data_IF_387371411879
#
_entry.id   IF_387371411879
#
_cell.length_a   1.000
_cell.length_b   1.000
_cell.length_c   1.000
_cell.angle_alpha   90.00
_cell.angle_beta   90.00
_cell.angle_gamma   90.00
#
_symmetry.space_group_name_H-M   'P 1'
#
loop_
_entity.id
_entity.type
_entity.pdbx_description
1 polymer ?
#
# COMPACT_ATOMS: atom_id res chain seq x y z
N UNK A 1 8.65 13.16 6.80
CA UNK A 1 9.25 14.64 6.60
C UNK A 1 7.99 15.85 7.24
N UNK A 2 6.85 15.41 7.31
CA UNK A 2 6.19 16.52 7.80
C UNK A 2 6.48 17.20 8.46
N UNK A 3 6.21 16.64 9.65
CA UNK A 3 6.42 16.86 11.34
C UNK A 3 7.29 17.68 11.56
N UNK A 4 8.32 17.31 11.62
CA UNK A 4 9.68 17.88 11.85
C UNK A 4 10.13 19.62 10.74
N UNK A 5 9.66 19.41 9.49
CA UNK A 5 9.78 20.35 8.59
C UNK A 5 8.72 21.27 9.46
N UNK A 6 7.11 20.85 9.86
CA UNK A 6 6.34 21.57 10.28
C UNK A 6 6.74 21.99 11.58
N UNK A 7 7.41 21.66 12.39
CA UNK A 7 7.55 22.39 14.05
C UNK A 7 8.72 23.57 13.03
N UNK A 8 9.59 22.83 12.50
CA UNK A 8 11.48 24.04 12.21
C UNK A 8 10.72 25.56 11.68
N UNK A 9 9.73 25.10 10.55
CA UNK A 9 9.54 26.38 9.72
C UNK A 9 8.40 27.32 10.25
N UNK A 10 7.62 26.70 11.47
CA UNK A 10 6.50 27.62 12.36
C UNK A 10 7.31 29.07 13.13
N UNK A 11 8.49 28.70 13.62
CA UNK A 11 8.99 29.52 14.04
C UNK A 11 10.32 30.60 13.55
N UNK A 12 10.39 30.69 11.83
CA UNK A 12 11.35 31.27 11.50
C UNK A 12 10.51 31.91 10.52
N UNK A 13 9.69 31.66 10.05
CA UNK A 13 8.80 31.83 8.24
C UNK A 13 7.37 32.53 8.80
N UNK A 14 7.05 32.64 9.34
CA UNK A 14 5.29 32.90 9.84
C UNK A 14 5.31 33.91 10.35
N UNK A 15 4.25 35.06 10.54
CA UNK A 15 3.87 35.70 11.63
C UNK A 15 2.94 34.95 12.46
N UNK A 16 2.54 35.19 13.82
CA UNK A 16 1.86 34.18 15.24
C UNK A 16 0.60 33.95 14.50
N UNK A 17 -0.05 34.85 14.05
CA UNK A 17 -1.14 35.07 12.90
C UNK A 17 -1.41 33.60 12.35
N UNK A 18 -0.77 32.87 11.32
CA UNK A 18 -1.14 31.51 10.94
C UNK A 18 0.02 30.40 11.13
N UNK A 19 -0.03 29.44 12.07
CA UNK A 19 0.84 28.39 12.07
C UNK A 19 1.35 27.66 11.20
N UNK A 20 -0.04 26.78 10.75
CA UNK A 20 -0.40 26.12 9.43
C UNK A 20 -0.24 26.42 8.27
N UNK A 21 0.10 27.54 7.87
CA UNK A 21 0.19 28.05 6.49
C UNK A 21 1.52 27.53 5.67
N UNK A 22 2.62 27.88 6.43
CA UNK A 22 3.70 27.41 6.27
C UNK A 22 4.30 25.95 5.99
N UNK A 23 3.39 25.10 6.69
CA UNK A 23 4.11 23.45 6.61
C UNK A 23 3.07 23.09 5.11
N UNK A 24 1.92 23.63 4.91
CA UNK A 24 0.76 23.54 3.74
C UNK A 24 1.26 24.01 2.65
N UNK A 25 1.69 24.67 2.82
CA UNK A 25 2.33 25.50 1.24
C UNK A 25 3.63 24.68 1.19
N UNK A 26 4.15 24.46 2.15
CA UNK A 26 5.91 23.60 1.38
C UNK A 26 5.16 22.45 1.17
N UNK A 27 4.42 21.71 1.41
CA UNK A 27 3.70 20.14 0.83
C UNK A 27 2.88 20.22 -0.12
N UNK A 28 2.16 21.89 -0.62
CA UNK A 28 1.60 22.25 -1.70
C UNK A 28 3.14 22.49 -2.91
N UNK A 29 3.63 22.87 -3.17
CA UNK A 29 5.36 23.07 -3.59
C UNK A 29 5.87 21.45 -3.99
N UNK A 30 6.25 20.63 -3.02
CA UNK A 30 6.82 19.68 -3.59
C UNK A 30 5.58 18.40 -4.09
N UNK A 31 4.18 18.54 -3.63
CA UNK A 31 3.49 17.91 -4.68
C UNK A 31 3.39 18.63 -6.08
N UNK A 32 3.37 19.80 -6.22
CA UNK A 32 3.19 20.89 -7.46
C UNK A 32 4.26 20.28 -8.62
N UNK A 33 5.51 20.21 -7.66
CA UNK A 33 6.86 19.92 -8.44
C UNK A 33 6.58 18.18 -8.74
N UNK A 34 6.87 17.52 -7.41
CA UNK A 34 6.16 15.76 -7.75
C UNK A 34 5.07 16.29 -9.45
N UNK A 35 3.85 16.52 -8.99
CA UNK A 35 2.91 16.83 -10.47
C UNK A 35 3.93 17.27 -11.61
N UNK A 36 4.83 17.98 -12.07
CA UNK A 36 4.95 18.48 -12.79
C UNK A 36 5.91 17.59 -13.38
N UNK A 37 7.00 17.07 -12.39
CA UNK A 37 8.00 15.78 -12.70
C UNK A 37 7.32 14.82 -13.25
N UNK A 38 6.11 14.18 -12.85
CA UNK A 38 5.45 13.32 -13.55
C UNK A 38 4.93 13.63 -14.67
N UNK A 39 4.44 14.89 -15.09
CA UNK A 39 4.07 15.25 -16.43
C UNK A 39 5.31 15.22 -17.66
N UNK A 40 6.61 15.71 -17.06
CA UNK A 40 7.50 16.00 -17.96
C UNK A 40 8.48 14.66 -18.25
N UNK A 41 8.20 13.52 -17.54
CA UNK A 41 9.21 12.56 -17.18
C UNK A 41 8.48 11.00 -17.42
N UNK A 42 6.75 10.84 -17.34
CA UNK A 42 6.32 9.93 -17.59
C UNK A 42 6.25 9.70 -19.10
N UNK A 43 7.25 9.51 -19.91
CA UNK A 43 7.12 9.27 -21.02
C UNK A 43 6.07 8.13 -21.43
N UNK A 44 5.03 8.55 -22.04
CA UNK A 44 3.64 7.60 -22.89
C UNK A 44 4.05 6.00 -23.05
N UNK A 45 3.99 5.49 -22.03
CA UNK A 45 4.22 3.91 -22.19
C UNK A 45 2.82 3.18 -22.65
N UNK A 46 2.53 3.70 -23.29
CA UNK A 46 0.76 3.52 -24.09
C UNK A 46 1.06 3.31 -25.48
N UNK A 47 1.30 2.35 -26.28
CA UNK A 47 1.50 1.62 -27.38
C UNK A 47 1.71 3.14 -28.73
N UNK A 48 3.45 2.75 -28.96
CA UNK A 48 3.30 3.72 -30.30
C UNK A 48 2.64 2.72 -31.32
N UNK A 49 1.17 2.73 -31.43
CA UNK A 49 0.27 2.51 -32.45
C UNK A 49 0.42 3.69 -33.34
N UNK A 50 0.91 3.40 -35.09
CA UNK A 50 1.60 4.37 -35.47
C UNK A 50 -0.11 4.97 -36.12
N UNK A 51 -0.54 6.43 -36.00
CA UNK A 51 -1.07 7.16 -36.45
C UNK A 51 -0.81 8.84 -35.97
N UNK A 52 0.17 9.42 -36.15
CA UNK A 52 0.22 10.77 -36.25
C UNK A 52 0.21 11.44 -35.08
N UNK A 53 0.96 12.97 -34.90
CA UNK A 53 1.24 13.85 -33.84
C UNK A 53 0.37 13.99 -33.66
N UNK A 54 -0.50 13.70 -32.48
CA UNK A 54 -1.47 13.89 -32.11
C UNK A 54 -1.42 14.17 -30.10
N UNK A 55 -1.83 15.28 -30.10
CA UNK A 55 -1.67 15.55 -28.46
C UNK A 55 -2.16 14.30 -27.40
N UNK A 56 -1.48 14.35 -26.12
CA UNK A 56 -2.06 13.18 -25.15
C UNK A 56 -3.48 13.09 -24.84
N UNK A 57 -3.68 11.97 -25.31
CA UNK A 57 -5.48 11.51 -24.95
C UNK A 57 -5.87 11.68 -23.48
N UNK A 58 -5.05 11.82 -22.56
CA UNK A 58 -5.33 11.97 -21.05
C UNK A 58 -5.54 13.38 -20.86
N UNK A 59 -4.70 14.14 -21.51
CA UNK A 59 -5.24 15.84 -21.51
C UNK A 59 -6.29 16.10 -21.93
N UNK A 60 -7.21 15.52 -23.09
CA UNK A 60 -8.07 15.78 -23.71
C UNK A 60 -9.47 15.17 -22.86
N UNK A 61 -8.83 13.79 -21.60
CA UNK A 61 -9.82 13.78 -21.20
C UNK A 61 -10.37 14.52 -19.88
N UNK A 62 -8.89 14.59 -19.47
CA UNK A 62 -9.01 16.07 -18.07
C UNK A 62 -9.63 17.31 -18.80
N UNK A 63 -9.35 17.62 -19.94
CA UNK A 63 -10.12 18.58 -20.33
C UNK A 63 -11.56 18.81 -20.39
N UNK A 64 -12.09 17.79 -20.48
CA UNK A 64 -13.18 17.28 -21.56
C UNK A 64 -14.34 17.05 -19.79
N UNK A 65 -13.54 16.15 -18.77
CA UNK A 65 -13.80 16.58 -17.23
C UNK A 65 -14.15 17.67 -16.72
N UNK A 66 -13.17 18.67 -16.44
CA UNK A 66 -13.01 19.90 -16.22
C UNK A 66 -14.29 20.89 -16.75
N UNK A 67 -14.27 20.71 -18.36
CA UNK A 67 -15.67 21.36 -18.72
C UNK A 67 -16.82 21.13 -18.35
N UNK A 68 -17.16 19.06 -18.07
CA UNK A 68 -17.83 18.95 -17.76
C UNK A 68 -18.18 19.33 -16.11
N UNK A 69 -17.40 19.68 -15.83
CA UNK A 69 -17.75 19.83 -14.45
C UNK A 69 -18.00 21.66 -14.17
N UNK A 70 -17.53 22.42 -15.03
CA UNK A 70 -18.02 23.89 -15.42
C UNK A 70 -18.94 24.01 -16.16
N UNK A 71 -19.59 22.75 -16.87
CA UNK A 71 -20.73 23.48 -17.82
C UNK A 71 -22.05 22.97 -17.24
N UNK A 72 -22.48 23.81 -16.29
CA UNK A 72 -24.10 23.69 -15.43
C UNK A 72 -24.83 24.13 -16.47
N UNK A 73 -25.62 22.88 -17.43
CA UNK A 73 -26.26 22.70 -18.31
C UNK A 73 -27.53 22.07 -17.45
N UNK A 74 -29.02 22.15 -17.60
CA UNK A 74 -29.84 21.15 -17.10
C UNK A 74 -30.06 19.99 -18.21
N UNK A 75 -29.75 19.18 -18.21
CA UNK A 75 -30.46 18.00 -19.24
C UNK A 75 -31.71 18.19 -19.19
N UNK A 76 -32.46 18.11 -20.56
CA UNK A 76 -33.88 17.97 -21.12
C UNK A 76 -34.58 16.50 -20.47
N UNK A 77 -35.55 16.50 -19.80
CA UNK A 77 -35.89 15.33 -19.84
C UNK A 77 -36.36 14.50 -21.32
N UNK A 78 -35.72 13.30 -21.35
CA UNK A 78 -36.48 12.68 -22.64
C UNK A 78 -36.68 11.47 -21.67
N UNK A 79 -38.24 11.27 -22.00
CA UNK A 79 -38.99 10.22 -21.79
C UNK A 79 -38.69 9.38 -22.89
N UNK A 80 -38.81 8.16 -22.52
CA UNK A 80 -39.09 7.01 -23.55
C UNK A 80 -38.11 6.32 -24.25
N UNK A 81 -37.93 4.50 -24.02
CA UNK A 81 -39.09 3.75 -24.14
C UNK A 81 -38.42 2.29 -24.03
N UNK A 82 -38.61 1.57 -23.25
CA UNK A 82 -38.10 0.03 -23.15
C UNK A 82 -39.26 -0.74 -23.78
N UNK A 83 -38.27 -0.93 -24.72
CA UNK A 83 -38.46 -2.18 -25.66
C UNK A 83 -37.11 -3.42 -26.42
N UNK A 84 -37.16 -3.94 -25.74
CA UNK A 84 -36.66 -5.42 -25.82
C UNK A 84 -35.99 -5.39 -27.95
N UNK A 85 -35.52 -5.44 -27.75
CA UNK A 85 -34.73 -6.30 -29.31
C UNK A 85 -33.12 -7.17 -29.00
N UNK A 86 -33.74 -8.29 -28.60
CA UNK A 86 -32.15 -8.99 -29.74
C UNK A 86 -33.05 -10.62 -29.80
N UNK A 87 -32.57 -11.80 -30.56
CA UNK A 87 -31.38 -11.42 -31.67
C UNK A 87 -31.18 -11.65 -33.22
N UNK A 88 -30.98 -11.87 -33.87
CA UNK A 88 -30.00 -12.55 -34.80
C UNK A 88 -29.09 -12.27 -36.17
N UNK A 89 -28.59 -12.59 -36.16
CA UNK A 89 -26.97 -13.10 -37.43
C UNK A 89 -26.96 -11.92 -38.02
N UNK A 90 -25.32 -11.52 -38.25
CA UNK A 90 -24.46 -11.56 -39.34
C UNK A 90 -23.71 -11.37 -38.85
N UNK A 91 -22.63 -12.47 -39.80
CA UNK A 91 -21.15 -13.01 -39.76
C UNK A 91 -20.55 -12.12 -40.99
N UNK A 92 -19.46 -11.12 -40.67
CA UNK A 92 -18.53 -10.95 -41.72
C UNK A 92 -19.08 -9.60 -42.86
N UNK A 93 -18.40 -9.69 -43.95
CA UNK A 93 -16.84 -9.32 -44.43
C UNK A 93 -15.58 -8.29 -44.05
N UNK A 94 -15.17 -8.41 -44.11
CA UNK A 94 -13.52 -7.47 -44.98
C UNK A 94 -14.18 -7.23 -46.13
N UNK A 95 -13.25 -5.98 -46.73
CA UNK A 95 -12.97 -5.98 -47.96
C UNK A 95 -11.98 -5.49 -48.16
N UNK A 96 -11.02 -6.05 -48.83
CA UNK A 96 -9.40 -6.05 -49.38
C UNK A 96 -10.15 -5.58 -51.22
N UNK A 97 -9.48 -4.94 -51.53
CA UNK A 97 -8.88 -4.32 -53.39
C UNK A 97 -7.98 -3.32 -53.74
N UNK A 98 -7.21 -3.75 -53.88
CA UNK A 98 -6.35 -4.53 -54.85
C UNK A 98 -4.61 -3.77 -55.74
N UNK A 99 -3.78 -4.69 -56.25
CA UNK A 99 -3.10 -4.85 -57.07
C UNK A 99 -1.68 -5.60 -56.83
N UNK A 100 -1.66 -6.69 -57.38
CA UNK A 100 -0.51 -7.10 -58.18
C UNK A 100 0.93 -7.34 -57.48
N UNK A 101 1.03 -8.51 -57.60
CA UNK A 101 1.93 -9.84 -57.99
C UNK A 101 2.49 -11.27 -58.11
N UNK A 102 2.39 -11.93 -58.79
CA UNK A 102 2.52 -13.56 -58.53
C UNK A 102 3.44 -13.87 -57.81
N UNK A 103 3.35 -15.12 -56.78
CA UNK A 103 3.63 -16.27 -57.42
C UNK A 103 4.00 -17.68 -56.46
N UNK A 104 3.56 -18.86 -56.83
CA UNK A 104 3.13 -19.93 -56.27
C UNK A 104 4.32 -20.50 -55.16
N UNK A 105 3.13 -21.26 -54.37
CA UNK A 105 3.87 -23.42 -53.71
C UNK A 105 2.46 -23.11 -53.12
N UNK A 106 1.97 -24.61 -53.20
CA UNK A 106 1.37 -25.57 -52.68
C UNK A 106 1.15 -26.17 -51.63
N UNK A 107 0.22 -26.65 -50.37
CA UNK A 107 0.17 -27.60 -49.36
C UNK A 107 -0.55 -28.03 -48.94
N UNK A 108 -1.52 -28.26 -49.42
CA UNK A 108 -3.09 -28.77 -48.83
C UNK A 108 -2.91 -29.61 -47.37
N UNK A 109 -3.89 -29.18 -46.83
CA UNK A 109 -4.00 -29.67 -45.39
C UNK A 109 -5.16 -29.32 -44.16
N UNK A 110 -6.26 -29.73 -44.94
CA UNK A 110 -7.85 -29.32 -44.41
C UNK A 110 -7.61 -30.03 -42.71
N UNK A 111 -7.48 -29.83 -42.02
CA UNK A 111 -8.10 -30.33 -40.44
C UNK A 111 -8.77 -29.12 -39.39
N UNK A 112 -9.55 -28.90 -38.81
CA UNK A 112 -10.27 -28.17 -38.05
C UNK A 112 -10.04 -26.88 -36.86
N UNK A 113 -10.36 -25.87 -37.23
CA UNK A 113 -9.78 -24.63 -36.32
C UNK A 113 -11.43 -24.63 -35.30
N UNK A 114 -10.85 -25.03 -34.14
CA UNK A 114 -11.87 -24.81 -33.06
C UNK A 114 -11.01 -24.32 -32.27
N UNK A 115 -10.10 -23.13 -32.23
CA UNK A 115 -9.61 -22.42 -31.35
C UNK A 115 -10.58 -21.33 -30.46
N UNK A 116 -11.03 -22.24 -29.91
CA UNK A 116 -12.31 -21.48 -28.42
C UNK A 116 -11.49 -20.57 -27.65
N UNK A 117 -11.13 -19.09 -27.74
CA UNK A 117 -10.26 -18.59 -26.99
C UNK A 117 -10.83 -18.47 -25.64
N UNK A 118 -10.57 -18.79 -24.34
CA UNK A 118 -11.95 -18.22 -23.29
C UNK A 118 -11.92 -17.14 -22.62
N UNK A 119 -12.75 -16.58 -23.32
CA UNK A 119 -13.52 -15.39 -22.45
C UNK A 119 -13.72 -15.73 -21.02
N UNK A 120 -13.06 -15.80 -20.15
CA UNK A 120 -13.24 -15.90 -18.23
C UNK A 120 -14.85 -14.76 -18.15
N UNK A 121 -15.49 -15.60 -17.99
CA UNK A 121 -17.18 -14.91 -17.23
C UNK A 121 -17.11 -14.21 -15.95
N UNK A 122 -16.90 -13.13 -16.10
CA UNK A 122 -17.51 -12.56 -14.65
C UNK A 122 -17.39 -13.41 -13.68
N UNK A 123 -18.29 -14.33 -13.52
CA UNK A 123 -18.42 -15.34 -12.66
C UNK A 123 -17.49 -16.37 -12.61
N UNK A 124 -16.53 -16.19 -13.28
CA UNK A 124 -15.01 -16.86 -13.45
C UNK A 124 -13.97 -16.36 -12.55
N UNK A 125 -14.10 -15.43 -12.32
CA UNK A 125 -13.25 -13.86 -11.89
C UNK A 125 -13.10 -13.81 -10.27
N UNK A 126 -15.11 -13.75 -10.18
CA UNK A 126 -15.51 -14.08 -8.13
C UNK A 126 -15.01 -15.14 -8.00
N UNK A 127 -15.20 -16.09 -8.85
CA UNK A 127 -14.74 -17.30 -8.04
C UNK A 127 -13.48 -17.58 -7.34
N UNK A 128 -12.16 -17.33 -9.04
CA UNK A 128 -10.92 -17.01 -8.15
C UNK A 128 -10.34 -16.30 -7.37
N UNK A 129 -11.42 -14.86 -7.37
CA UNK A 129 -11.05 -13.99 -6.22
C UNK A 129 -11.40 -14.79 -4.99
N UNK A 130 -12.43 -15.39 -4.69
CA UNK A 130 -12.68 -16.44 -3.44
C UNK A 130 -11.99 -17.21 -3.52
N UNK A 131 -10.97 -17.77 -3.80
CA UNK A 131 -9.88 -18.95 -3.79
C UNK A 131 -9.79 -18.23 -2.50
N UNK A 132 -9.29 -19.63 -1.29
CA UNK A 132 -9.30 -19.56 -0.03
C UNK A 132 -7.68 -18.94 0.42
N UNK A 133 -6.94 -18.81 -0.52
CA UNK A 133 -5.29 -18.43 -0.19
C UNK A 133 -5.57 -16.98 -0.62
N UNK A 134 -6.48 -16.51 -2.00
CA UNK A 134 -6.62 -15.05 -1.93
C UNK A 134 -7.32 -14.56 -0.35
N UNK A 135 -8.57 -15.28 -0.36
CA UNK A 135 -9.35 -14.46 1.13
C UNK A 135 -8.20 -14.35 2.27
N UNK A 136 -7.79 -15.53 2.43
CA UNK A 136 -6.48 -15.77 3.89
C UNK A 136 -5.70 -14.44 3.61
N UNK A 137 -5.12 -14.18 2.15
CA UNK A 137 -4.00 -13.08 2.31
C UNK A 137 -4.63 -11.75 2.05
N UNK A 138 -6.11 -11.59 1.67
CA UNK A 138 -6.61 -10.17 2.06
C UNK A 138 -6.91 -9.76 3.32
N UNK A 139 -7.23 -10.90 4.17
CA UNK A 139 -7.65 -11.14 5.67
C UNK A 139 -6.54 -11.05 6.47
N UNK A 140 -5.32 -11.22 6.10
CA UNK A 140 -4.32 -11.05 6.73
C UNK A 140 -4.07 -9.59 6.64
N UNK A 141 -4.05 -9.05 4.77
CA UNK A 141 -3.63 -7.99 4.63
C UNK A 141 -4.60 -6.77 5.38
N UNK A 142 -5.75 -6.74 5.86
CA UNK A 142 -6.40 -6.41 6.41
C UNK A 142 -6.37 -6.16 8.33
N UNK A 143 -5.93 -6.82 8.63
CA UNK A 143 -5.21 -7.23 9.75
C UNK A 143 -3.97 -6.70 9.71
N UNK A 144 -2.96 -6.22 8.73
CA UNK A 144 -1.92 -6.09 8.85
C UNK A 144 -2.04 -4.41 9.02
N UNK A 145 -3.18 -4.16 8.03
CA UNK A 145 -3.51 -2.32 7.85
C UNK A 145 -3.98 -1.75 8.65
N UNK A 146 -4.77 -2.70 9.58
CA UNK A 146 -5.51 -2.06 11.01
C UNK A 146 -4.33 -2.03 11.87
N UNK A 147 -3.57 -2.93 12.09
CA UNK A 147 -2.66 -2.97 13.04
C UNK A 147 -1.67 -1.69 12.75
N UNK A 148 -1.04 -1.50 11.30
CA UNK A 148 0.11 -0.64 11.20
C UNK A 148 -0.89 1.04 11.22
N UNK A 149 -2.06 1.19 10.89
CA UNK A 149 -2.53 2.20 10.88
C UNK A 149 -2.64 2.83 12.68
N UNK A 150 -3.55 1.73 13.57
CA UNK A 150 -3.57 1.99 14.53
C UNK A 150 -2.58 1.82 15.40
N UNK A 151 -1.26 1.29 15.14
CA UNK A 151 -0.03 1.82 15.54
C UNK A 151 0.47 3.64 15.48
N UNK A 152 0.12 4.11 13.82
CA UNK A 152 0.22 5.32 13.52
C UNK A 152 -0.39 6.14 14.20
N UNK A 153 -1.23 5.82 14.71
CA UNK A 153 -1.84 6.85 15.32
C UNK A 153 -1.78 7.04 16.85
N UNK A 154 -1.88 5.72 16.96
CA UNK A 154 -2.03 5.55 18.60
C UNK A 154 -0.25 6.17 19.19
N UNK A 155 0.99 6.07 18.32
CA UNK A 155 2.12 6.17 18.82
C UNK A 155 2.16 7.49 18.85
N UNK A 156 1.71 8.58 18.35
CA UNK A 156 1.98 9.93 18.82
C UNK A 156 1.50 10.51 19.54
N UNK A 157 0.18 9.75 20.64
CA UNK A 157 -1.06 10.07 21.24
C UNK A 157 -0.18 9.98 22.94
N UNK A 158 0.12 8.27 22.51
CA UNK A 158 0.99 7.76 23.57
C UNK A 158 2.43 8.49 23.95
N UNK A 159 3.06 9.06 22.93
CA UNK A 159 4.29 9.84 23.60
C UNK A 159 3.92 11.27 23.97
N UNK A 160 2.57 12.05 23.70
CA UNK A 160 2.66 13.12 24.34
C UNK A 160 1.58 12.99 25.33
N UNK A 161 1.04 12.20 25.86
CA UNK A 161 0.71 11.72 27.26
C UNK A 161 1.15 11.76 28.33
N UNK A 162 0.75 11.82 29.73
CA UNK A 162 1.28 12.10 30.69
C UNK A 162 1.72 11.14 31.80
N UNK A 163 2.41 10.93 32.09
CA UNK A 163 2.84 9.90 33.14
C UNK A 163 1.77 9.45 33.92
N UNK A 164 1.92 7.49 34.05
CA UNK A 164 2.01 7.05 33.70
C UNK A 164 1.50 6.17 32.48
N UNK A 165 0.73 6.29 31.94
CA UNK A 165 0.26 6.02 30.55
C UNK A 165 1.19 6.23 29.31
N UNK A 166 1.83 7.52 29.32
CA UNK A 166 2.40 7.89 28.50
C UNK A 166 4.09 8.24 28.63
N UNK A 167 4.35 9.36 27.26
CA UNK A 167 5.95 9.22 27.70
C UNK A 167 6.28 10.91 27.92
N UNK A 168 5.12 12.05 28.10
CA UNK A 168 5.18 13.71 28.55
C UNK A 168 6.38 14.38 27.48
N UNK A 169 6.26 13.93 26.26
CA UNK A 169 7.34 14.03 25.05
C UNK A 169 6.48 15.11 24.15
N UNK A 170 7.41 16.53 24.13
CA UNK A 170 6.92 17.85 23.68
C UNK A 170 7.11 17.34 22.27
N UNK A 171 5.70 17.98 21.90
CA UNK A 171 5.25 17.80 20.45
C UNK A 171 6.44 17.61 19.07
N UNK A 172 7.52 18.74 19.50
CA UNK A 172 8.39 19.08 18.37
C UNK A 172 9.56 17.62 18.48
N UNK A 173 9.88 17.08 19.75
CA UNK A 173 10.75 15.47 19.64
C UNK A 173 10.14 14.81 18.80
N UNK A 174 8.63 14.11 18.96
CA UNK A 174 8.02 13.62 18.64
C UNK A 174 7.66 13.68 17.09
N UNK A 175 7.80 15.27 16.21
CA UNK A 175 7.74 15.13 15.33
C UNK A 175 9.44 15.17 14.84
N UNK A 176 10.60 15.51 15.30
CA UNK A 176 11.84 14.68 15.17
C UNK A 176 12.01 13.08 14.71
N UNK A 177 11.29 12.14 16.19
CA UNK A 177 11.68 10.78 15.34
C UNK A 177 10.49 10.53 14.83
N UNK A 178 9.51 11.35 14.22
CA UNK A 178 8.81 10.50 12.90
C UNK A 178 9.54 10.73 11.81
N UNK A 179 10.17 12.27 11.82
CA UNK A 179 10.87 12.59 10.48
C UNK A 179 12.69 11.60 10.06
N UNK A 180 13.10 11.19 11.16
CA UNK A 180 14.10 10.73 11.36
C UNK A 180 13.65 9.22 10.71
N UNK A 181 12.38 8.43 11.56
CA UNK A 181 12.14 6.87 11.06
C UNK A 181 11.83 7.29 9.31
N UNK A 182 11.21 8.40 8.99
CA UNK A 182 10.55 8.72 8.01
C UNK A 182 11.35 8.32 6.71
N UNK A 183 12.97 9.16 6.90
CA UNK A 183 14.20 9.23 6.15
C UNK A 183 14.79 7.74 5.91
N UNK A 184 14.61 7.23 8.05
CA UNK A 184 15.32 6.24 7.58
C UNK A 184 14.34 4.94 6.85
N UNK A 185 13.28 4.71 6.71
CA UNK A 185 12.46 3.95 6.34
C UNK A 185 13.01 4.37 4.42
N UNK A 186 12.95 5.55 3.68
CA UNK A 186 13.21 5.64 2.56
C UNK A 186 14.19 5.03 1.83
N UNK A 187 15.35 5.02 3.09
CA UNK A 187 16.44 4.71 2.77
C UNK A 187 16.34 3.29 2.90
N UNK A 188 15.68 2.56 3.64
CA UNK A 188 15.58 1.08 3.48
C UNK A 188 15.06 0.92 2.51
N UNK A 189 13.98 1.32 1.80
CA UNK A 189 13.21 1.12 0.64
C UNK A 189 13.97 1.01 -0.84
N UNK A 190 14.87 2.45 -0.60
CA UNK A 190 15.81 2.48 -2.04
C UNK A 190 16.93 0.92 -1.70
N UNK A 191 17.70 0.65 -0.36
CA UNK A 191 19.17 0.35 -0.87
C UNK A 191 18.67 -1.40 -0.12
N UNK A 192 17.46 -1.45 0.64
CA UNK A 192 17.92 -2.73 1.36
C UNK A 192 16.61 -3.50 1.67
N UNK A 193 15.82 -3.26 0.81
CA UNK A 193 14.15 -3.99 0.80
C UNK A 193 14.29 -5.03 -0.81
N UNK A 194 15.19 -4.84 -1.46
CA UNK A 194 15.57 -5.14 -2.64
C UNK A 194 16.18 -6.56 -2.20
N UNK A 195 17.32 -6.31 -1.88
CA UNK A 195 18.18 -7.36 -1.96
C UNK A 195 17.36 -8.49 0.02
N UNK A 196 16.48 -8.03 0.47
CA UNK A 196 15.94 -8.66 1.31
C UNK A 196 15.01 -9.22 0.81
N UNK A 197 13.97 -8.93 -0.07
CA UNK A 197 13.33 -9.58 -0.74
C UNK A 197 13.65 -10.89 -1.57
N UNK A 198 15.03 -10.38 -2.42
CA UNK A 198 15.44 -11.52 -3.51
C UNK A 198 16.26 -12.89 -2.37
N UNK A 199 16.79 -12.70 -0.71
CA UNK A 199 16.89 -13.22 -0.41
C UNK A 199 16.30 -14.07 0.47
N UNK A 200 14.75 -13.59 0.76
CA UNK A 200 13.99 -14.14 2.12
C UNK A 200 12.15 -14.97 1.38
N UNK A 201 12.40 -13.87 -0.16
CA UNK A 201 10.86 -14.21 -0.83
C UNK A 201 10.10 -12.84 -0.08
N UNK A 202 8.87 -12.79 -1.14
CA UNK A 202 7.88 -11.86 -0.60
C UNK A 202 7.27 -12.05 0.30
N UNK A 203 6.53 -13.50 0.09
CA UNK A 203 5.89 -14.24 1.36
C UNK A 203 6.96 -14.06 3.12
N UNK A 204 8.08 -14.62 2.83
CA UNK A 204 8.92 -14.40 4.14
C UNK A 204 8.94 -12.86 4.61
N UNK A 205 9.04 -12.08 4.04
CA UNK A 205 9.56 -10.88 3.98
C UNK A 205 7.77 -9.98 4.25
N UNK A 206 6.60 -10.80 4.00
CA UNK A 206 5.47 -10.32 4.34
C UNK A 206 5.37 -11.26 6.27
N UNK A 207 5.19 -12.06 5.93
CA UNK A 207 5.38 -12.96 7.55
C UNK A 207 6.42 -12.25 8.51
N UNK A 208 7.85 -11.91 8.15
CA UNK A 208 8.45 -11.17 9.24
C UNK A 208 8.06 -9.75 9.50
N UNK A 209 7.58 -9.13 8.27
CA UNK A 209 7.02 -7.94 8.60
C UNK A 209 5.75 -7.84 9.87
N UNK A 210 4.82 -8.57 9.43
CA UNK A 210 3.81 -9.51 10.50
C UNK A 210 4.05 -9.43 11.94
N UNK A 211 5.14 -10.16 11.89
CA UNK A 211 6.07 -10.45 13.49
C UNK A 211 6.37 -8.96 14.10
N UNK A 212 7.79 -8.85 12.89
CA UNK A 212 8.23 -7.55 13.55
C UNK A 212 7.17 -6.20 14.05
N UNK A 213 5.82 -6.31 13.53
CA UNK A 213 4.77 -5.67 13.72
C UNK A 213 4.27 -5.22 15.21
N UNK A 214 3.95 -7.15 15.28
CA UNK A 214 4.10 -8.02 16.62
C UNK A 214 4.53 -7.28 17.71
N UNK A 215 6.24 -7.40 17.12
CA UNK A 215 6.99 -7.71 18.64
C UNK A 215 7.47 -5.98 18.90
N UNK A 216 7.27 -4.88 17.48
CA UNK A 216 7.12 -3.85 17.94
C UNK A 216 6.14 -3.43 18.71
N UNK A 217 4.90 -3.47 18.56
CA UNK A 217 3.73 -3.03 19.36
C UNK A 217 3.86 -3.71 21.15
N UNK A 218 4.26 -5.03 21.30
CA UNK A 218 4.23 -5.64 22.41
C UNK A 218 4.97 -5.11 23.10
N UNK A 219 6.22 -4.84 22.44
CA UNK A 219 7.77 -3.89 23.34
C UNK A 219 6.99 -2.33 23.74
N UNK A 220 6.32 -1.91 23.25
CA UNK A 220 5.99 -0.56 23.31
C UNK A 220 5.79 -0.09 25.09
N UNK A 221 4.78 -0.95 25.71
CA UNK A 221 4.73 -1.00 27.67
C UNK A 221 5.67 -1.44 28.29
N UNK A 222 6.85 -1.72 27.44
CA UNK A 222 7.96 -2.03 28.88
C UNK A 222 9.47 -0.95 28.24
N UNK A 223 8.74 0.05 27.07
CA UNK A 223 9.61 1.49 27.01
C UNK A 223 9.78 2.16 28.37
N UNK A 224 11.04 2.27 28.93
CA UNK A 224 11.49 3.11 30.11
C UNK A 224 10.77 4.23 30.68
N UNK A 225 10.91 4.85 31.08
CA UNK A 225 10.27 6.27 32.29
C UNK A 225 11.69 6.95 32.01
N UNK A 226 11.24 8.30 32.09
CA UNK A 226 11.87 9.48 32.48
C UNK A 226 13.01 10.07 32.95
N UNK A 227 11.96 9.34 34.33
CA UNK A 227 13.17 9.32 35.60
C UNK A 227 13.53 7.95 35.92
N UNK A 228 13.29 6.87 34.87
CA UNK A 228 14.06 5.51 35.24
C UNK A 228 15.68 5.73 35.38
N UNK A 229 16.52 4.95 36.04
CA UNK A 229 17.49 4.73 35.85
C UNK A 229 18.35 4.24 34.72
N UNK A 230 19.37 4.93 34.25
CA UNK A 230 19.87 4.52 33.06
C UNK A 230 20.45 3.08 33.24
N UNK A 231 19.69 1.64 31.92
CA UNK A 231 20.11 0.22 31.64
C UNK A 231 21.53 -0.07 32.00
N UNK A 232 22.25 1.02 31.46
CA UNK A 232 23.65 0.60 31.89
C UNK A 232 24.22 1.73 32.16
N UNK A 233 24.19 2.45 33.46
CA UNK A 233 25.01 3.05 34.12
C UNK A 233 25.34 4.43 33.00
N UNK A 234 24.82 4.50 31.70
CA UNK A 234 26.16 5.37 30.75
C UNK A 234 24.54 6.00 30.39
N UNK A 235 24.62 7.95 30.57
CA UNK A 235 24.18 8.97 30.09
C UNK A 235 23.18 9.18 31.11
N UNK A 236 21.50 10.18 30.54
CA UNK A 236 20.51 10.25 31.35
C UNK A 236 19.36 9.23 30.80
N UNK A 237 18.58 8.84 31.81
CA UNK A 237 17.10 7.95 31.96
C UNK A 237 16.62 8.48 30.18
N UNK A 238 16.40 10.05 30.12
CA UNK A 238 16.05 10.36 29.42
C UNK A 238 16.28 10.14 28.00
N UNK A 239 17.61 10.28 27.63
CA UNK A 239 18.12 10.27 26.21
C UNK A 239 18.33 8.22 25.94
N UNK A 240 18.03 7.82 27.10
CA UNK A 240 17.77 5.85 26.74
C UNK A 240 16.50 6.02 26.06
N UNK A 241 15.33 6.55 26.88
CA UNK A 241 14.14 6.07 26.43
C UNK A 241 13.87 7.42 24.99
N UNK A 242 14.37 8.22 24.74
CA UNK A 242 14.31 8.83 23.15
C UNK A 242 15.36 7.63 22.04
N UNK A 243 16.01 6.89 22.75
CA UNK A 243 16.73 6.04 21.76
C UNK A 243 16.01 4.88 22.18
N UNK A 244 15.43 4.34 22.72
CA UNK A 244 14.54 3.17 22.83
C UNK A 244 13.36 4.04 21.99
N UNK A 245 12.47 5.11 21.74
CA UNK A 245 11.24 5.15 21.17
C UNK A 245 11.62 5.11 19.69
N UNK A 246 12.81 5.73 19.45
CA UNK A 246 13.54 6.38 18.33
C UNK A 246 13.50 4.86 17.15
N UNK A 247 14.18 3.88 18.00
CA UNK A 247 14.81 2.30 17.26
C UNK A 247 13.37 1.38 17.34
N UNK A 248 12.56 1.16 18.10
CA UNK A 248 11.47 0.81 18.02
C UNK A 248 10.12 1.65 17.02
N UNK A 249 10.49 2.71 17.05
CA UNK A 249 9.21 3.23 15.59
C UNK A 249 10.17 3.25 13.76
N UNK A 250 11.35 2.96 14.29
CA UNK A 250 12.46 3.16 13.00
C UNK A 250 12.05 1.67 12.82
N UNK A 251 12.27 0.36 13.54
CA UNK A 251 11.81 -1.24 13.42
C UNK A 251 10.74 -1.41 12.92
N UNK A 252 9.60 -1.00 13.46
CA UNK A 252 8.32 -0.59 12.90
C UNK A 252 8.08 -0.25 11.71
N UNK A 253 8.37 0.96 11.16
CA UNK A 253 8.44 1.35 9.80
C UNK A 253 9.17 0.29 8.79
N UNK A 254 9.97 -0.16 9.20
CA UNK A 254 11.13 -0.80 8.56
C UNK A 254 9.89 -1.73 8.02
N UNK A 255 9.69 -2.69 9.14
CA UNK A 255 8.71 -4.03 9.11
C UNK A 255 7.32 -3.32 8.32
N UNK A 256 6.60 -2.01 8.55
CA UNK A 256 5.56 -1.93 8.15
C UNK A 256 5.97 -1.85 6.13
N UNK A 257 6.51 -0.98 5.89
CA UNK A 257 6.85 -0.96 4.52
C UNK A 257 7.32 -1.59 4.01
N UNK A 258 8.38 -2.83 4.60
CA UNK A 258 8.59 -4.49 3.42
C UNK A 258 7.58 -4.98 3.62
N UNK A 259 6.61 -5.17 4.97
CA UNK A 259 5.28 -5.70 4.64
C UNK A 259 4.43 -5.58 3.62
N UNK A 260 4.17 -4.25 3.63
CA UNK A 260 3.05 -2.99 2.33
C UNK A 260 3.84 -3.66 1.22
N UNK A 261 5.13 -3.35 1.12
CA UNK A 261 5.25 -3.63 -0.78
C UNK A 261 5.53 -5.01 -0.86
N UNK A 262 5.44 -6.29 -0.37
CA UNK A 262 5.30 -7.82 -0.09
C UNK A 262 4.44 -8.06 -0.36
N UNK A 263 3.48 -7.67 0.18
CA UNK A 263 1.79 -8.35 0.39
C UNK A 263 1.23 -7.38 -0.92
N UNK A 264 1.79 -6.33 -1.54
CA UNK A 264 1.04 -5.83 -2.28
C UNK A 264 1.43 -6.53 -3.48
N UNK A 265 2.49 -7.05 -4.02
CA UNK A 265 3.11 -7.65 -4.54
C UNK A 265 2.68 -9.37 -4.83
N UNK A 266 2.73 -9.99 -3.56
CA UNK A 266 1.91 -10.72 -3.17
C UNK A 266 0.17 -10.84 -3.85
N UNK A 267 -0.42 -9.91 -3.71
CA UNK A 267 -1.68 -10.15 -4.46
C UNK A 267 -1.63 -9.60 -5.87
N UNK A 268 -0.82 -8.85 -6.00
CA UNK A 268 -0.63 -9.04 -7.70
C UNK A 268 -0.56 -10.30 -8.41
N UNK A 269 0.63 -10.95 -7.99
CA UNK A 269 0.76 -12.46 -8.36
C UNK A 269 -0.27 -13.19 -8.23
N UNK A 270 -0.84 -13.42 -7.18
CA UNK A 270 -2.60 -14.08 -6.91
C UNK A 270 -3.29 -13.82 -7.81
N UNK A 271 -2.82 -12.72 -9.11
CA UNK A 271 -3.92 -12.39 -9.98
C UNK A 271 -4.07 -13.66 -11.33
N UNK A 272 -4.92 -14.76 -11.26
CA UNK A 272 -4.66 -15.10 -12.35
C UNK A 272 -4.50 -15.02 -13.62
N UNK A 273 -5.51 -13.81 -13.93
CA UNK A 273 -5.60 -13.06 -15.24
C UNK A 273 -5.19 -11.56 -14.85
N UNK A 274 -4.96 -10.81 -15.88
CA UNK A 274 -5.17 -9.06 -15.95
C UNK A 274 -6.15 -8.54 -15.94
N UNK A 275 -7.34 -9.36 -16.16
CA UNK A 275 -8.63 -8.69 -15.82
C UNK A 275 -8.99 -8.67 -14.44
N UNK A 276 -8.51 -9.45 -13.22
CA UNK A 276 -8.67 -9.86 -11.69
C UNK A 276 -7.36 -8.64 -11.41
N UNK A 277 -6.66 -8.57 -11.36
CA UNK A 277 -5.47 -7.93 -11.43
C UNK A 277 -5.83 -6.58 -10.87
N UNK A 278 -7.07 -5.55 -11.93
CA UNK A 278 -7.29 -4.56 -11.44
C UNK A 278 -8.62 -4.36 -10.06
N UNK A 279 -9.54 -5.39 -10.18
CA UNK A 279 -10.45 -5.88 -8.93
C UNK A 279 -9.86 -5.79 -7.30
N UNK A 280 -8.37 -7.05 -7.85
CA UNK A 280 -8.09 -8.02 -6.49
C UNK A 280 -7.32 -6.26 -5.91
N UNK A 281 -6.49 -5.47 -6.77
CA UNK A 281 -5.84 -4.31 -5.97
C UNK A 281 -6.80 -3.27 -5.61
N UNK A 282 -8.12 -3.28 -6.48
CA UNK A 282 -9.25 -2.04 -5.56
C UNK A 282 -9.58 -2.90 -4.55
N UNK A 283 -9.59 -3.97 -4.48
CA UNK A 283 -10.08 -4.30 -2.87
C UNK A 283 -9.13 -4.15 -1.80
N UNK A 284 -7.81 -4.49 -2.75
CA UNK A 284 -7.12 -4.35 -1.26
C UNK A 284 -6.98 -2.73 -1.14
N UNK A 285 -7.09 -2.05 -1.73
CA UNK A 285 -7.19 -0.71 -1.41
C UNK A 285 -8.22 -0.34 -1.03
N UNK A 286 -9.12 -0.85 -0.90
CA UNK A 286 -10.57 -0.58 -0.17
C UNK A 286 -10.48 -1.12 1.22
N UNK A 287 -10.01 -2.50 1.02
CA UNK A 287 -9.41 -2.37 2.94
C UNK A 287 -8.55 -1.95 3.68
N UNK A 288 -7.46 -1.38 2.91
CA UNK A 288 -6.30 -0.12 2.98
C UNK A 288 -7.44 0.81 3.69
N UNK A 289 -8.08 1.19 3.09
CA UNK A 289 -9.43 2.40 3.35
C UNK A 289 -10.02 1.99 4.86
N UNK A 290 -10.65 1.02 4.87
CA UNK A 290 -11.54 0.65 6.00
C UNK A 290 -10.36 0.53 6.98
N UNK A 291 -9.18 0.08 6.89
CA UNK A 291 -8.17 -0.09 8.16
C UNK A 291 -7.82 1.39 8.31
N UNK A 292 -7.58 2.46 7.38
CA UNK A 292 -7.49 4.19 7.55
C UNK A 292 -8.45 4.66 8.14
N UNK A 293 -9.63 4.28 8.57
CA UNK A 293 -11.25 5.22 8.75
C UNK A 293 -11.30 4.39 10.47
N UNK A 294 -11.01 3.10 10.32
CA UNK A 294 -11.72 1.91 11.74
C UNK A 294 -10.51 2.23 12.47
N UNK A 295 -9.17 2.14 12.33
CA UNK A 295 -7.73 2.15 12.84
C UNK A 295 -7.85 3.38 14.16
N UNK A 296 -7.64 4.30 13.62
CA UNK A 296 -7.66 5.68 14.41
C UNK A 296 -8.81 5.70 15.66
N UNK A 297 -10.23 5.56 15.22
CA UNK A 297 -11.18 5.12 16.10
C UNK A 297 -11.47 4.15 16.87
N UNK A 298 -10.59 2.83 16.79
CA UNK A 298 -10.64 1.94 17.25
C UNK A 298 -9.54 1.68 18.38
N UNK A 299 -7.91 2.62 17.75
CA UNK A 299 -7.06 2.85 18.67
C UNK A 299 -7.24 3.90 19.90
N UNK A 300 -7.96 5.25 19.36
CA UNK A 300 -8.45 5.89 20.45
C UNK A 300 -9.11 5.75 21.56
N UNK A 301 -10.37 5.06 20.81
CA UNK A 301 -11.18 4.04 22.37
C UNK A 301 -10.48 3.60 23.14
N UNK A 302 -9.82 2.30 22.55
CA UNK A 302 -8.62 1.26 23.36
C UNK A 302 -7.58 2.26 24.05
N UNK A 303 -7.28 3.49 23.60
CA UNK A 303 -6.06 3.98 24.69
C UNK A 303 -6.98 4.98 25.47
N UNK A 304 -8.41 5.62 25.32
CA UNK A 304 -8.78 6.39 26.25
C UNK A 304 -9.60 5.25 27.40
N UNK A 305 -9.82 4.03 27.12
CA UNK A 305 -10.14 3.00 27.94
C UNK A 305 -8.80 3.02 28.72
N UNK A 306 -7.75 2.65 28.09
CA UNK A 306 -6.51 2.35 29.35
C UNK A 306 -5.84 3.35 29.58
N UNK A 307 -6.28 4.54 29.50
CA UNK A 307 -5.86 5.88 30.69
C UNK A 307 -6.72 5.64 32.23
N UNK A 308 -7.68 4.58 32.12
CA UNK A 308 -8.53 4.78 33.26
C UNK A 308 -8.15 3.35 34.36
N UNK A 309 -7.20 2.53 33.67
CA UNK A 309 -6.56 1.12 34.12
C UNK A 309 -5.26 1.92 35.02
N UNK A 310 -5.11 1.86 36.59
CA UNK A 310 -3.97 1.74 37.29
C UNK A 310 -3.12 0.25 37.15
N UNK A 311 -1.98 -0.05 37.15
CA UNK A 311 -0.73 0.99 37.03
C UNK A 311 -0.50 0.98 35.39
N UNK A 312 -0.53 -0.11 34.96
CA UNK A 312 -0.50 -0.18 33.33
C UNK A 312 -1.18 -0.45 32.21
N UNK A 313 -2.22 0.34 32.33
CA UNK A 313 -2.98 0.67 31.42
C UNK A 313 -2.78 0.62 29.61
N UNK A 314 -1.78 1.25 29.16
CA UNK A 314 -0.79 1.27 27.97
C UNK A 314 -0.75 0.14 27.27
N UNK A 315 -0.44 -0.97 28.52
CA UNK A 315 -0.30 -2.21 27.65
C UNK A 315 -1.43 -2.86 27.50
N UNK A 316 -2.70 -2.81 27.69
CA UNK A 316 -4.00 -3.20 27.08
C UNK A 316 -4.04 -2.37 25.13
N UNK A 317 -4.44 -1.73 25.61
CA UNK A 317 -4.40 -0.70 23.87
C UNK A 317 -2.67 -1.56 22.91
N UNK A 318 -1.79 -1.30 23.43
CA UNK A 318 -0.18 -1.99 22.78
C UNK A 318 -0.39 -3.48 22.53
N UNK A 319 -0.99 -4.56 23.27
CA UNK A 319 -1.26 -6.00 23.50
C UNK A 319 -1.95 -5.97 22.70
N UNK A 320 -3.61 -5.92 22.92
CA UNK A 320 -4.27 -5.87 21.35
C UNK A 320 -3.86 -5.51 20.06
N UNK A 321 -2.95 -4.43 19.93
CA UNK A 321 -2.59 -4.49 18.59
C UNK A 321 -1.67 -4.95 18.09
N UNK A 322 -0.61 -5.56 18.93
CA UNK A 322 0.72 -6.62 18.90
C UNK A 322 -0.49 -8.09 18.97
N UNK A 323 -1.04 -8.39 19.53
CA UNK A 323 -2.02 -9.66 19.36
C UNK A 323 -2.89 -9.71 18.29
N UNK A 324 -3.26 -8.67 17.97
CA UNK A 324 -3.75 -8.71 16.48
C UNK A 324 -2.58 -8.96 15.10
N UNK A 325 -1.67 -8.17 15.00
CA UNK A 325 -0.74 -8.34 14.51
C UNK A 325 0.14 -9.97 14.97
N UNK A 326 0.05 -10.44 15.70
CA UNK A 326 0.81 -11.71 16.20
C UNK A 326 -0.22 -13.22 15.14
N UNK A 327 -1.60 -11.96 15.30
CA UNK A 327 -2.99 -13.17 15.29
C UNK A 327 -2.73 -13.38 13.56
N UNK A 328 -2.12 -11.97 12.98
CA UNK A 328 -1.98 -11.69 11.35
C UNK A 328 -0.88 -12.48 10.77
N UNK A 329 0.17 -12.63 11.96
CA UNK A 329 1.39 -13.48 11.45
C UNK A 329 1.05 -14.74 11.38
N UNK A 330 0.39 -15.40 12.58
CA UNK A 330 -0.39 -16.70 12.65
C UNK A 330 -1.20 -17.40 11.31
N UNK A 331 -1.80 -16.49 11.31
CA UNK A 331 -2.43 -16.70 9.59
C UNK A 331 -1.88 -16.21 8.72
N UNK A 332 -0.28 -15.58 8.07
CA UNK A 332 0.08 -15.54 7.22
C UNK A 332 0.93 -17.12 6.98
N UNK A 333 1.23 -17.71 7.88
CA UNK A 333 1.54 -19.11 8.30
C UNK A 333 0.95 -20.42 7.31
N UNK A 334 -0.19 -19.80 7.50
CA UNK A 334 -0.98 -20.57 6.36
C UNK A 334 -1.37 -20.78 5.21
N UNK A 335 -1.09 -18.77 4.71
CA UNK A 335 -0.86 -18.82 3.13
C UNK A 335 0.44 -20.13 2.84
N UNK A 336 -0.36 -20.49 1.62
CA UNK A 336 0.48 -21.30 0.84
C UNK A 336 1.30 -20.48 -0.38
N UNK A 337 2.47 -20.86 -0.41
CA UNK A 337 3.42 -19.81 -1.67
C UNK A 337 3.57 -20.28 -2.83
N UNK A 338 3.32 -21.87 -3.06
CA UNK A 338 2.59 -22.28 -4.85
C UNK A 338 2.50 -21.23 -5.38
N UNK A 339 2.56 -20.33 -6.32
CA UNK A 339 2.16 -19.57 -7.30
C UNK A 339 1.91 -18.15 -6.89
N UNK A 340 2.50 -17.76 -5.58
CA UNK A 340 2.23 -16.29 -4.78
C UNK A 340 3.72 -15.69 -5.37
N UNK A 341 4.95 -16.10 -5.17
CA UNK A 341 6.50 -15.98 -5.38
C UNK A 341 6.51 -15.52 -7.23
N UNK A 342 7.68 -14.53 -7.41
CA UNK A 342 7.68 -14.47 -9.15
C UNK A 342 8.27 -15.74 -9.76
N UNK A 343 8.15 -15.57 -11.04
CA UNK A 343 8.60 -16.55 -11.48
C UNK A 343 10.22 -17.03 -11.28
N UNK A 344 10.64 -15.31 -11.22
CA UNK A 344 12.17 -15.67 -11.39
C UNK A 344 12.53 -16.28 -10.22
N UNK A 345 11.69 -15.62 -8.80
CA UNK A 345 12.19 -16.57 -7.71
C UNK A 345 12.29 -17.74 -6.94
N UNK A 346 10.79 -18.49 -8.40
CA UNK A 346 11.22 -19.78 -7.91
C UNK A 346 12.04 -20.00 -9.00
N UNK A 347 12.41 -20.01 -9.96
CA UNK A 347 13.77 -20.41 -10.70
C UNK A 347 15.28 -20.46 -9.99
N UNK A 348 15.47 -19.41 -9.42
CA UNK A 348 16.54 -19.06 -9.28
C UNK A 348 17.01 -20.05 -7.53
N UNK A 349 15.24 -20.31 -7.00
CA UNK A 349 15.49 -21.28 -5.77
C UNK A 349 15.38 -22.39 -5.91
N UNK A 350 15.15 -22.87 -7.28
CA UNK A 350 14.78 -24.44 -7.50
C UNK A 350 16.33 -24.80 -8.18
N UNK A 351 17.03 -23.55 -9.04
CA UNK A 351 18.39 -23.86 -9.28
C UNK A 351 19.44 -23.97 -8.05
N UNK A 352 19.03 -22.98 -7.46
CA UNK A 352 20.06 -23.47 -5.64
C UNK A 352 19.78 -24.85 -5.20
N UNK A 353 18.80 -24.91 -4.71
CA UNK A 353 18.40 -26.76 -4.38
C UNK A 353 19.04 -27.79 -4.96
N UNK A 354 18.94 -27.56 -6.16
CA UNK A 354 19.43 -28.67 -7.60
C UNK A 354 21.28 -28.48 -7.32
N UNK A 355 21.65 -27.43 -7.01
CA UNK A 355 22.98 -27.61 -7.05
C UNK A 355 23.62 -27.75 -5.76
N UNK A 356 23.30 -27.78 -4.57
CA UNK A 356 23.71 -28.29 -3.46
C UNK A 356 22.90 -29.92 -3.16
N UNK A 357 22.64 -30.46 -4.00
CA UNK A 357 22.46 -31.98 -4.14
C UNK A 357 23.54 -32.80 -4.93
#
# INVERSE_FOLDING_TARGET
PGPAVGGFLVGRLAPSTFPYLAPNLVSAVILATGFIAILLWFEETLDKDERGPGKPKWLRRLSSWFNKLGSKRPEPNRRHSWSTRWPRGQQQPLLASDSSSEDEAEANGLDDFDGSKPSHSKQDIWKEIFNHTTILLLSTYLIFQLSNISFNSLYPVFAAAKAPTGRELKPGKIGAFLSAAGATTIAFQAFVYQPLRNKVGSLGTYRYALLGLAIGSILMPWVGYVDDEPLFGIGSGRLWLYIELCIVLIFKNICAVGGLSSVMLLITNSAPSHNSLGTLNGLAQSLSALGRSVGPVVSGGLFTISVRIQPKGEALAWTVFGGLAFLGFVAALFVRGEGLESEEWEEEHHHEQESEV
#
